data_IF_562880254415
#
_entry.id   IF_562880254415
#
_cell.length_a   1.000
_cell.length_b   1.000
_cell.length_c   1.000
_cell.angle_alpha   90.00
_cell.angle_beta   90.00
_cell.angle_gamma   90.00
#
_symmetry.space_group_name_H-M   'P 1'
#
loop_
_entity.id
_entity.type
_entity.pdbx_description
1 polymer ?
#
# COMPACT_ATOMS: atom_id res chain seq x y z
N UNK A 1 2.55 9.48 -21.39
CA UNK A 1 3.78 10.48 -22.01
C UNK A 1 4.29 9.58 -23.09
N UNK A 2 4.87 8.87 -22.77
CA UNK A 2 5.96 7.89 -23.28
C UNK A 2 5.90 7.62 -25.16
N UNK A 3 4.07 7.67 -25.40
CA UNK A 3 3.77 7.95 -26.45
C UNK A 3 3.72 9.11 -27.01
N UNK A 4 3.01 9.80 -26.21
CA UNK A 4 2.32 11.58 -26.84
C UNK A 4 2.67 12.09 -25.59
N UNK A 5 4.27 12.66 -25.70
CA UNK A 5 4.87 13.66 -24.39
C UNK A 5 3.64 14.67 -24.20
N UNK A 6 3.27 15.56 -25.38
CA UNK A 6 2.40 16.74 -25.58
C UNK A 6 1.14 16.66 -24.75
N UNK A 7 0.96 14.93 -24.00
CA UNK A 7 -0.34 14.97 -22.94
C UNK A 7 -0.38 15.74 -21.43
N UNK A 8 -1.03 16.73 -21.60
CA UNK A 8 -1.64 17.14 -19.88
C UNK A 8 -2.07 15.98 -19.20
N UNK A 9 -1.36 15.44 -18.45
CA UNK A 9 -2.07 14.55 -16.83
C UNK A 9 -1.63 14.87 -15.58
N UNK A 10 -3.13 14.74 -14.95
CA UNK A 10 -3.29 15.42 -13.99
C UNK A 10 -3.79 13.96 -12.78
N UNK A 11 -3.88 14.17 -11.74
CA UNK A 11 -4.33 13.19 -10.57
C UNK A 11 -5.39 13.71 -9.54
N UNK A 12 -5.97 12.99 -8.95
CA UNK A 12 -7.00 13.25 -7.83
C UNK A 12 -6.63 11.53 -7.12
N UNK A 13 -7.12 11.81 -5.86
CA UNK A 13 -7.76 11.11 -4.99
C UNK A 13 -9.28 10.98 -4.62
N UNK A 14 -9.15 9.55 -5.58
CA UNK A 14 -10.68 8.99 -5.65
C UNK A 14 -11.33 8.83 -4.36
N UNK A 15 -12.83 9.65 -4.56
CA UNK A 15 -13.29 10.62 -3.45
C UNK A 15 -14.96 8.81 -2.71
N UNK A 16 -14.17 8.64 -1.59
CA UNK A 16 -14.77 7.32 -1.00
C UNK A 16 -15.81 7.78 0.00
N UNK A 17 -15.72 9.06 0.42
CA UNK A 17 -17.00 9.66 1.34
C UNK A 17 -16.99 11.04 0.84
N UNK A 18 -18.15 11.28 0.87
CA UNK A 18 -18.76 12.92 0.63
C UNK A 18 -18.24 13.84 2.07
N UNK A 19 -17.70 13.36 2.92
CA UNK A 19 -16.68 14.00 3.84
C UNK A 19 -14.91 14.18 3.49
N UNK A 20 -14.65 14.91 2.88
CA UNK A 20 -13.67 15.36 2.26
C UNK A 20 -12.51 14.70 3.51
N UNK A 21 -12.31 15.04 4.60
CA UNK A 21 -11.35 14.47 5.38
C UNK A 21 -11.46 13.00 5.72
N UNK A 22 -12.38 12.30 5.25
CA UNK A 22 -12.54 10.65 5.45
C UNK A 22 -11.72 10.42 3.92
N UNK A 23 -11.57 10.92 3.33
CA UNK A 23 -11.29 10.42 1.73
C UNK A 23 -9.27 10.46 2.00
N UNK A 24 -8.55 9.50 1.37
CA UNK A 24 -7.34 8.92 1.70
C UNK A 24 -6.38 8.40 0.49
N UNK A 25 -5.42 9.22 0.19
CA UNK A 25 -4.62 8.72 -0.72
C UNK A 25 -4.64 6.83 -0.77
N UNK A 26 -4.35 5.91 -1.59
CA UNK A 26 -3.78 4.34 -1.60
C UNK A 26 -2.79 4.77 -1.75
N UNK A 27 -2.10 3.95 -0.88
CA UNK A 27 -0.06 4.24 -1.40
C UNK A 27 0.29 3.37 -0.35
N UNK A 28 1.49 2.23 -0.84
CA UNK A 28 1.85 1.57 -0.56
C UNK A 28 3.05 0.87 -0.76
N UNK A 29 3.71 -0.03 -0.11
CA UNK A 29 5.49 -0.47 -0.82
C UNK A 29 4.65 -0.95 -2.32
N UNK A 30 5.49 -0.89 -3.14
CA UNK A 30 5.56 -1.32 -4.42
C UNK A 30 6.66 -2.47 -4.61
N UNK A 31 8.39 -1.35 -4.57
CA UNK A 31 9.31 -2.34 -4.59
C UNK A 31 9.77 -2.55 -3.41
N UNK A 32 10.06 -3.88 -3.14
CA UNK A 32 11.12 -4.22 -1.57
C UNK A 32 12.59 -4.75 -2.00
N UNK A 33 13.09 -4.46 -1.24
CA UNK A 33 14.59 -5.36 -1.32
C UNK A 33 14.72 -5.56 0.19
N UNK A 34 15.27 -6.77 0.28
CA UNK A 34 15.69 -7.61 1.49
C UNK A 34 17.37 -8.43 1.55
N UNK A 35 18.20 -8.05 2.48
CA UNK A 35 18.96 -8.99 2.68
C UNK A 35 18.69 -10.58 3.36
N UNK A 36 18.77 -11.18 2.37
CA UNK A 36 18.27 -12.85 3.18
C UNK A 36 19.64 -12.80 4.54
N UNK A 37 18.67 -13.72 5.47
CA UNK A 37 20.08 -13.93 6.04
C UNK A 37 21.13 -15.11 6.31
N UNK A 38 21.15 -16.04 5.49
CA UNK A 38 22.30 -16.48 5.48
C UNK A 38 23.07 -15.90 3.67
N UNK A 39 23.28 -14.42 3.78
CA UNK A 39 23.82 -13.91 2.79
C UNK A 39 25.18 -13.77 3.15
N UNK A 40 26.20 -14.26 2.29
CA UNK A 40 27.92 -14.44 2.81
C UNK A 40 28.50 -12.98 2.90
N UNK A 41 27.85 -11.99 1.93
CA UNK A 41 29.00 -10.90 1.89
C UNK A 41 27.29 -9.85 2.40
N UNK A 42 26.81 -9.44 3.58
CA UNK A 42 26.03 -8.59 3.53
C UNK A 42 26.36 -7.28 3.90
N UNK A 43 27.78 -6.89 3.83
CA UNK A 43 28.54 -5.36 3.84
C UNK A 43 28.11 -5.32 2.44
N UNK A 44 28.89 -5.60 1.91
CA UNK A 44 28.47 -5.37 0.12
C UNK A 44 26.87 -5.15 0.22
N UNK A 45 26.25 -6.25 0.13
CA UNK A 45 24.67 -6.05 0.14
C UNK A 45 24.24 -4.46 0.68
N UNK A 46 24.70 -4.11 1.79
CA UNK A 46 24.17 -3.60 2.17
C UNK A 46 24.71 -1.82 1.18
N UNK A 47 25.90 -1.78 1.52
CA UNK A 47 26.28 -0.85 0.54
C UNK A 47 25.68 -0.33 -0.85
N UNK A 48 25.03 -1.61 -1.49
CA UNK A 48 24.25 -1.85 -2.54
C UNK A 48 23.05 -1.16 -2.22
N UNK A 49 22.44 -1.23 -0.83
CA UNK A 49 21.17 -0.79 -0.56
C UNK A 49 21.47 0.84 -0.31
N UNK A 50 22.62 1.15 0.15
CA UNK A 50 23.16 2.56 0.62
C UNK A 50 22.84 3.39 -0.76
N UNK A 51 23.48 2.90 -1.64
CA UNK A 51 23.88 3.38 -3.05
C UNK A 51 22.31 3.86 -3.54
N UNK A 52 21.31 3.02 -3.54
CA UNK A 52 19.67 2.76 -4.42
C UNK A 52 19.10 3.97 -3.61
N UNK A 53 19.42 4.07 -2.23
CA UNK A 53 19.08 4.86 -1.40
C UNK A 53 19.86 6.50 -1.21
N UNK A 54 20.73 6.58 -1.72
CA UNK A 54 21.08 8.22 -2.37
C UNK A 54 19.84 8.89 -3.00
N UNK A 55 20.00 10.55 -2.20
CA UNK A 55 19.04 11.12 -3.11
C UNK A 55 19.03 11.12 -4.32
N UNK A 56 19.81 11.61 -4.92
CA UNK A 56 20.20 11.73 -6.68
C UNK A 56 19.67 10.03 -7.31
N UNK A 57 19.53 8.98 -6.69
CA UNK A 57 19.06 7.53 -7.13
C UNK A 57 17.38 7.63 -6.86
N UNK A 58 17.17 8.32 -6.19
CA UNK A 58 15.85 8.16 -5.18
C UNK A 58 14.59 8.92 -6.27
N UNK A 59 15.58 10.30 -6.40
CA UNK A 59 14.79 11.31 -7.00
C UNK A 59 15.09 10.61 -8.52
N UNK A 60 15.92 9.89 -9.14
CA UNK A 60 15.84 9.49 -10.96
C UNK A 60 14.44 8.91 -10.57
N UNK A 61 14.45 7.50 -9.41
CA UNK A 61 13.53 6.31 -9.27
C UNK A 61 11.82 7.25 -9.89
N UNK A 62 11.97 8.59 -8.60
CA UNK A 62 10.53 9.16 -8.43
C UNK A 62 10.35 9.86 -9.63
N UNK A 63 11.01 10.31 -10.64
CA UNK A 63 10.89 11.17 -11.93
C UNK A 63 10.60 9.91 -12.96
N UNK A 64 11.35 8.65 -12.94
CA UNK A 64 11.01 7.85 -13.98
C UNK A 64 9.38 7.23 -13.81
N UNK A 65 9.23 6.48 -12.30
CA UNK A 65 8.04 5.63 -12.02
C UNK A 65 6.81 6.87 -11.89
N UNK A 66 6.90 8.06 -11.47
CA UNK A 66 6.27 8.71 -10.95
C UNK A 66 5.49 8.23 -9.47
N UNK A 67 6.54 8.49 -8.80
CA UNK A 67 6.32 7.68 -7.80
C UNK A 67 6.37 8.33 -6.48
N UNK A 68 5.57 8.36 -5.54
CA UNK A 68 6.28 8.52 -3.95
C UNK A 68 7.62 8.54 -3.29
N UNK A 69 8.16 9.24 -2.70
CA UNK A 69 8.97 9.02 -1.76
C UNK A 69 9.14 8.14 -0.66
N UNK A 70 10.34 7.20 -0.37
CA UNK A 70 10.06 5.98 0.63
C UNK A 70 10.80 6.42 2.42
N UNK A 71 11.80 7.46 1.74
CA UNK A 71 12.49 7.97 2.39
C UNK A 71 12.19 9.82 2.76
N UNK A 72 12.69 9.94 4.13
CA UNK A 72 12.33 11.43 4.52
C UNK A 72 14.00 12.07 3.74
N UNK A 73 13.41 12.81 2.90
CA UNK A 73 13.93 14.03 1.89
C UNK A 73 13.59 15.28 1.52
N UNK A 74 14.32 16.46 0.87
CA UNK A 74 13.60 16.83 0.13
C UNK A 74 13.78 16.94 -1.48
N UNK A 75 12.82 15.70 -1.81
CA UNK A 75 12.47 15.57 -2.77
C UNK A 75 11.11 16.25 -3.73
N UNK A 76 11.41 16.34 -4.76
CA UNK A 76 10.62 17.18 -5.88
C UNK A 76 9.44 15.89 -6.42
N UNK A 77 8.68 16.16 -5.97
CA UNK A 77 7.39 15.53 -6.71
C UNK A 77 6.78 15.14 -7.93
N UNK A 78 6.91 14.25 -9.13
CA UNK A 78 6.20 14.49 -10.08
C UNK A 78 5.35 15.48 -10.29
N UNK A 79 4.75 16.31 -11.29
CA UNK A 79 3.90 17.49 -12.16
C UNK A 79 2.69 16.18 -11.71
N UNK A 80 2.95 15.03 -12.15
CA UNK A 80 1.43 14.10 -12.70
C UNK A 80 0.81 14.35 -11.54
N UNK A 81 1.27 13.71 -10.26
CA UNK A 81 1.04 13.97 -8.98
C UNK A 81 1.02 15.34 -8.01
N UNK A 82 0.33 16.17 -9.18
CA UNK A 82 0.11 17.68 -7.72
C UNK A 82 -1.15 17.61 -7.54
N UNK A 83 -1.98 16.81 -8.13
CA UNK A 83 -3.72 16.82 -7.43
C UNK A 83 -3.50 16.16 -6.26
N UNK A 84 -2.62 14.78 -5.56
CA UNK A 84 -2.32 13.86 -4.38
C UNK A 84 -1.20 15.09 -3.65
N UNK A 85 -0.53 15.76 -4.02
CA UNK A 85 0.74 16.69 -3.30
C UNK A 85 0.03 16.68 -1.74
N UNK A 86 -1.33 17.52 -1.39
CA UNK A 86 -1.54 17.74 -0.32
C UNK A 86 -1.70 16.44 0.68
N UNK A 87 -2.53 15.68 -0.06
CA UNK A 87 -2.41 14.14 0.80
C UNK A 87 -1.16 13.88 1.59
N UNK A 88 -0.70 14.03 1.01
CA UNK A 88 1.05 13.34 0.97
C UNK A 88 1.70 14.26 2.17
N UNK A 89 1.60 15.18 2.24
CA UNK A 89 2.56 16.65 3.03
C UNK A 89 1.04 16.23 4.57
N UNK A 90 -0.06 16.39 4.17
CA UNK A 90 -0.40 15.57 5.16
C UNK A 90 -1.18 14.37 5.87
N UNK A 91 -0.14 13.48 5.40
CA UNK A 91 -0.17 12.04 5.76
C UNK A 91 -1.32 11.40 5.64
N UNK A 92 -2.34 12.19 4.86
CA UNK A 92 -3.73 11.27 4.40
C UNK A 92 -3.15 10.63 3.54
N UNK A 93 -2.78 9.20 3.83
CA UNK A 93 -2.66 8.01 3.25
C UNK A 93 -3.45 6.90 4.04
N UNK A 94 -3.22 5.57 3.23
CA UNK A 94 -3.67 4.18 3.46
C UNK A 94 -3.27 3.19 2.80
N UNK A 95 -2.89 2.37 3.44
CA UNK A 95 -2.48 1.21 2.70
C UNK A 95 -2.91 0.61 1.68
N UNK A 96 -3.08 -0.50 1.06
CA UNK A 96 -3.36 -1.18 -0.08
C UNK A 96 -4.20 -2.19 0.58
N UNK A 97 -5.28 -2.29 0.95
CA UNK A 97 -6.33 -3.30 1.29
C UNK A 97 -5.60 -4.48 0.64
N UNK A 98 -5.80 -4.51 -0.38
CA UNK A 98 -5.32 -6.08 -1.19
C UNK A 98 -4.16 -6.84 -0.60
N UNK A 99 -3.19 -6.10 -0.15
CA UNK A 99 -1.88 -7.24 1.04
C UNK A 99 -2.36 -7.32 1.72
N UNK A 100 -3.88 -6.77 2.22
CA UNK A 100 -4.90 -8.23 3.83
C UNK A 100 -5.66 -9.04 3.41
N UNK A 101 -6.12 -9.19 2.16
CA UNK A 101 -6.26 -10.42 1.62
C UNK A 101 -5.46 -11.85 1.25
N UNK A 102 -6.50 -12.91 1.55
CA UNK A 102 -5.63 -13.94 1.44
C UNK A 102 -5.72 -14.30 0.29
N UNK A 103 -4.53 -14.77 -0.24
CA UNK A 103 -4.70 -15.08 -1.94
C UNK A 103 -5.39 -15.84 -2.37
N UNK A 104 -6.27 -16.78 -1.92
CA UNK A 104 -7.30 -18.12 -1.85
C UNK A 104 -8.83 -17.59 -1.99
N UNK A 105 -8.64 -15.89 -1.34
CA UNK A 105 -9.93 -15.10 -1.28
C UNK A 105 -10.26 -14.40 -2.85
N UNK A 106 -11.13 -15.06 -3.80
CA UNK A 106 -11.41 -14.41 -5.20
C UNK A 106 -11.88 -12.79 -4.87
N UNK A 107 -11.54 -12.14 -4.65
CA UNK A 107 -11.81 -10.51 -4.29
C UNK A 107 -12.64 -10.18 -5.29
N UNK A 108 -11.99 -9.92 -6.26
CA UNK A 108 -12.47 -9.53 -7.56
C UNK A 108 -13.48 -10.38 -8.02
N UNK A 109 -14.29 -11.54 -7.77
CA UNK A 109 -14.81 -12.28 -8.60
C UNK A 109 -16.68 -12.28 -7.06
N UNK A 110 -15.63 -11.99 -5.85
CA UNK A 110 -17.21 -11.08 -5.41
C UNK A 110 -17.48 -9.64 -5.48
N UNK A 111 -16.53 -8.64 -5.71
CA UNK A 111 -17.02 -7.25 -5.92
C UNK A 111 -17.76 -7.42 -6.83
N UNK A 112 -17.06 -8.33 -8.20
CA UNK A 112 -18.22 -8.52 -9.86
C UNK A 112 -19.77 -9.01 -9.21
N UNK A 113 -20.23 -9.68 -8.74
CA UNK A 113 -20.85 -10.52 -8.05
C UNK A 113 -21.87 -9.23 -7.39
N UNK A 114 -21.14 -8.72 -6.64
CA UNK A 114 -21.62 -7.59 -5.81
C UNK A 114 -22.34 -6.12 -6.76
N UNK A 115 -21.50 -6.20 -7.81
CA UNK A 115 -21.74 -5.24 -9.05
C UNK A 115 -23.09 -5.34 -9.71
N UNK A 116 -23.16 -7.11 -9.53
CA UNK A 116 -24.70 -7.21 -10.59
C UNK A 116 -25.78 -7.11 -9.94
N UNK A 117 -25.15 -7.99 -8.60
CA UNK A 117 -26.55 -8.19 -7.87
C UNK A 117 -27.56 -6.98 -6.81
N UNK A 118 -26.05 -6.37 -6.54
CA UNK A 118 -26.49 -4.67 -5.19
C UNK A 118 -26.93 -5.50 -4.13
N UNK A 119 -26.40 -6.64 -4.13
CA UNK A 119 -26.91 -6.67 -2.63
C UNK A 119 -25.40 -6.67 -1.89
N UNK A 120 -25.67 -5.62 -0.73
CA UNK A 120 -24.41 -5.26 -0.10
C UNK A 120 -24.41 -6.30 1.04
N UNK A 121 -25.77 -6.72 1.91
CA UNK A 121 -25.61 -7.57 2.66
C UNK A 121 -24.69 -8.75 2.40
N UNK A 122 -25.52 -9.41 1.75
CA UNK A 122 -24.68 -10.81 0.88
C UNK A 122 -23.34 -10.48 0.54
N UNK A 123 -22.95 -9.47 0.32
CA UNK A 123 -21.49 -9.46 -0.17
C UNK A 123 -20.57 -9.27 0.99
N UNK A 124 -21.03 -8.36 2.22
CA UNK A 124 -20.31 -7.79 3.17
C UNK A 124 -20.66 -9.51 4.12
N UNK A 125 -21.59 -10.49 4.05
CA UNK A 125 -21.46 -11.79 5.05
C UNK A 125 -20.25 -12.53 4.36
N UNK A 126 -20.59 -12.73 3.01
CA UNK A 126 -19.57 -13.65 2.56
C UNK A 126 -18.12 -13.39 2.10
N UNK A 127 -18.31 -12.15 2.73
CA UNK A 127 -16.53 -11.26 2.65
C UNK A 127 -15.80 -11.50 3.51
N UNK A 128 -16.39 -10.94 5.01
CA UNK A 128 -16.10 -11.53 5.87
C UNK A 128 -15.86 -13.32 6.76
N UNK A 129 -16.92 -13.87 5.96
CA UNK A 129 -17.04 -15.38 6.16
C UNK A 129 -15.76 -15.80 5.51
N UNK A 130 -15.09 -15.05 4.44
CA UNK A 130 -14.53 -16.19 3.78
C UNK A 130 -13.10 -15.83 4.10
N UNK A 131 -12.88 -14.08 4.60
CA UNK A 131 -11.72 -13.54 5.81
C UNK A 131 -11.10 -14.33 6.42
N UNK A 132 -12.63 -14.48 7.44
CA UNK A 132 -12.13 -15.32 8.78
C UNK A 132 -11.73 -16.65 8.86
N UNK A 133 -12.40 -17.50 7.32
CA UNK A 133 -11.81 -18.71 7.02
C UNK A 133 -10.58 -19.08 6.71
N UNK A 134 -10.09 -18.17 6.01
CA UNK A 134 -8.58 -18.22 5.52
C UNK A 134 -7.54 -17.56 6.03
N UNK A 135 -7.81 -16.57 6.42
CA UNK A 135 -6.57 -16.25 7.98
C UNK A 135 -7.34 -16.71 9.38
N UNK A 136 -7.99 -17.77 9.84
CA UNK A 136 -8.00 -18.86 10.75
C UNK A 136 -6.35 -19.25 11.55
N UNK A 137 -5.88 -19.83 10.70
CA UNK A 137 -4.36 -19.96 11.09
C UNK A 137 -3.72 -18.77 11.96
N UNK A 138 -3.51 -17.20 11.03
CA UNK A 138 -3.17 -16.43 11.67
C UNK A 138 -3.61 -15.61 12.48
N UNK A 139 -5.75 -15.06 12.68
CA UNK A 139 -5.93 -14.87 14.16
C UNK A 139 -5.89 -15.71 15.04
N UNK A 140 -5.43 -17.03 15.16
CA UNK A 140 -5.33 -17.51 15.97
C UNK A 140 -4.07 -17.04 16.97
N UNK A 141 -3.18 -17.08 16.10
CA UNK A 141 -1.67 -16.69 16.38
C UNK A 141 -1.89 -15.47 17.04
N UNK A 142 -2.12 -14.36 16.48
CA UNK A 142 -2.68 -12.92 17.24
C UNK A 142 -3.08 -13.46 18.33
N UNK A 143 -4.31 -13.79 18.41
CA UNK A 143 -4.74 -14.31 19.90
C UNK A 143 -3.98 -15.17 20.43
N UNK A 144 -3.35 -15.64 20.59
CA UNK A 144 -2.20 -16.71 21.46
C UNK A 144 -1.33 -15.47 21.66
N UNK A 145 -0.53 -14.81 20.78
CA UNK A 145 0.25 -13.40 21.33
C UNK A 145 -0.17 -12.56 21.99
N UNK A 146 -1.69 -12.13 22.32
CA UNK A 146 -2.39 -11.31 22.67
C UNK A 146 -2.76 -11.49 24.26
N UNK A 147 -2.89 -12.66 24.40
CA UNK A 147 -3.02 -13.77 25.56
C UNK A 147 -1.82 -13.69 26.60
N UNK A 148 -0.51 -13.71 25.64
CA UNK A 148 0.59 -13.94 26.52
C UNK A 148 1.63 -12.95 26.64
N UNK A 149 1.25 -11.66 25.96
CA UNK A 149 1.53 -10.16 26.25
C UNK A 149 0.27 -9.44 26.87
N UNK A 150 -0.65 -9.28 26.72
CA UNK A 150 -1.57 -8.69 26.80
C UNK A 150 -1.66 -8.21 28.76
N UNK A 151 -1.34 -9.38 29.09
CA UNK A 151 -1.40 -8.98 30.71
C UNK A 151 -0.63 -7.91 31.49
N UNK A 152 0.43 -7.05 30.94
CA UNK A 152 1.80 -6.25 31.39
C UNK A 152 1.18 -4.91 31.17
N UNK A 153 -0.25 -4.28 30.96
CA UNK A 153 -0.60 -2.78 31.02
C UNK A 153 -2.19 -3.01 31.69
N UNK A 154 -1.64 -2.69 32.78
CA UNK A 154 -2.49 -2.13 33.95
C UNK A 154 -1.90 -1.53 34.83
#
# INVERSE_FOLDING_TARGET
>A
QSVNPDMDIDSFVTPASNDPSENKLNSGVDLQFCVMNDCENKEAAYEVLDFLLEDENVQTYLDDQKAVPCKEGDFTLPATLDGMKEYIEEGRMADYQDHYYPTEMAVDAQIQTFLMKKDKDAFLKKFDTDWTRYNRDIIRKVQDYEEKNGEGEN
#
